data_IF_303881061609
#
_entry.id   IF_303881061609
#
_cell.length_a   1.000
_cell.length_b   1.000
_cell.length_c   1.000
_cell.angle_alpha   90.00
_cell.angle_beta   90.00
_cell.angle_gamma   90.00
#
_symmetry.space_group_name_H-M   'P 1'
#
loop_
_entity.id
_entity.type
_entity.pdbx_description
1 polymer ?
#
# COMPACT_ATOMS: atom_id res chain seq x y z
N UNK A 1 3.74 9.24 -19.51
CA UNK A 1 3.44 9.71 -18.32
C UNK A 1 3.88 9.24 -17.24
N UNK A 2 4.75 8.74 -16.21
CA UNK A 2 5.40 8.21 -15.28
C UNK A 2 4.32 9.13 -14.42
N UNK A 3 3.39 8.90 -13.86
CA UNK A 3 2.61 9.50 -12.19
C UNK A 3 3.44 8.54 -11.73
N UNK A 4 4.79 8.97 -10.92
CA UNK A 4 5.29 8.37 -10.08
C UNK A 4 4.68 8.84 -8.52
N UNK A 5 3.79 7.88 -8.47
CA UNK A 5 3.03 7.78 -6.83
C UNK A 5 3.73 8.08 -5.63
N UNK A 6 4.21 9.14 -5.26
CA UNK A 6 5.54 9.52 -4.01
C UNK A 6 4.71 9.39 -2.67
N UNK A 7 4.34 7.59 -2.34
CA UNK A 7 3.72 7.53 -1.21
C UNK A 7 4.89 7.74 -0.25
N UNK A 8 4.57 8.73 0.39
CA UNK A 8 5.63 8.90 1.99
C UNK A 8 5.02 7.79 2.86
N UNK A 9 6.00 7.40 3.81
CA UNK A 9 5.78 6.44 4.97
C UNK A 9 4.63 7.07 5.73
N UNK A 10 4.54 8.00 5.90
CA UNK A 10 2.90 8.26 6.74
C UNK A 10 1.50 8.30 5.62
N UNK A 11 1.64 8.43 4.61
CA UNK A 11 0.61 8.17 3.99
C UNK A 11 0.53 6.48 3.71
N UNK A 12 1.41 5.61 3.67
CA UNK A 12 1.43 4.13 4.19
C UNK A 12 1.03 3.74 5.14
N UNK A 13 1.35 4.60 6.27
CA UNK A 13 0.79 4.18 7.56
C UNK A 13 -0.62 4.60 7.64
N UNK A 14 -0.96 5.80 7.20
CA UNK A 14 -2.16 6.01 7.28
C UNK A 14 -3.10 4.71 6.22
N UNK A 15 -3.08 4.48 4.75
CA UNK A 15 -3.29 3.11 4.40
C UNK A 15 -3.71 1.92 4.93
N UNK A 16 -2.57 1.53 5.98
CA UNK A 16 -2.55 0.33 6.71
C UNK A 16 -3.46 0.37 7.82
N UNK A 17 -3.73 1.73 8.49
CA UNK A 17 -4.28 1.83 9.44
C UNK A 17 -6.31 1.54 8.88
N UNK A 18 -6.61 2.18 7.74
CA UNK A 18 -7.63 2.13 7.39
C UNK A 18 -7.96 0.70 6.47
N UNK A 19 -7.10 0.33 6.01
CA UNK A 19 -6.69 -1.15 5.32
C UNK A 19 -7.46 -1.81 6.86
N UNK A 20 -6.83 -1.63 8.29
CA UNK A 20 -7.21 -2.87 9.24
C UNK A 20 -8.68 -2.36 9.74
N UNK A 21 -9.53 -1.19 9.62
CA UNK A 21 -10.52 -0.72 9.72
C UNK A 21 -11.77 -1.35 9.04
N UNK A 22 -11.07 -1.37 7.53
CA UNK A 22 -11.94 -2.18 6.34
C UNK A 22 -12.11 -3.68 6.55
N UNK A 23 -10.98 -4.18 6.84
CA UNK A 23 -10.96 -5.34 6.66
C UNK A 23 -11.95 -5.63 8.02
N UNK A 24 -12.00 -5.64 9.27
CA UNK A 24 -12.72 -5.19 9.96
C UNK A 24 -13.78 -5.63 10.11
N UNK A 25 -14.43 -4.73 8.82
CA UNK A 25 -15.97 -4.52 8.61
C UNK A 25 -16.29 -5.45 7.69
N UNK A 26 -15.16 -6.51 7.25
CA UNK A 26 -15.59 -7.63 6.04
C UNK A 26 -16.87 -6.76 5.28
N UNK A 27 -16.28 -5.64 4.17
CA UNK A 27 -16.56 -5.09 2.84
C UNK A 27 -17.15 -6.06 1.71
N UNK A 28 -18.42 -6.34 1.72
CA UNK A 28 -18.67 -7.11 0.05
C UNK A 28 -17.82 -6.46 -1.08
N UNK A 29 -17.39 -6.92 -2.01
CA UNK A 29 -16.62 -6.89 -3.16
C UNK A 29 -17.67 -6.07 -4.11
N UNK A 30 -17.57 -4.99 -5.00
CA UNK A 30 -18.15 -3.85 -5.64
C UNK A 30 -19.29 -3.01 -4.67
N UNK A 31 -18.61 -3.39 -3.27
CA UNK A 31 -19.06 -1.91 -3.03
C UNK A 31 -18.10 -0.73 -2.10
N UNK A 32 -18.40 0.23 -2.10
CA UNK A 32 -17.40 1.30 -1.71
C UNK A 32 -16.34 0.88 -0.92
N UNK A 33 -16.33 0.52 -0.24
CA UNK A 33 -15.31 -0.15 0.99
C UNK A 33 -15.13 -1.21 0.87
N UNK A 34 -15.73 -1.97 -0.25
CA UNK A 34 -14.73 -2.87 -0.75
C UNK A 34 -13.84 -2.67 -1.73
N UNK A 35 -14.17 -1.73 -2.63
CA UNK A 35 -13.21 -1.00 -4.29
C UNK A 35 -12.24 -0.23 -3.31
N UNK A 36 -12.76 0.24 -2.15
CA UNK A 36 -11.37 1.35 -1.61
C UNK A 36 -10.88 0.03 -0.67
N UNK A 37 -10.86 -0.82 0.04
CA UNK A 37 -9.72 -1.75 0.34
C UNK A 37 -8.93 -2.52 -0.68
N UNK A 38 -9.29 -2.85 -1.53
CA UNK A 38 -8.86 -3.36 -3.26
C UNK A 38 -7.30 -2.49 -3.29
N UNK A 39 -8.07 -0.91 -3.44
CA UNK A 39 -6.92 0.24 -4.07
C UNK A 39 -5.85 0.00 -3.02
N UNK A 40 -6.72 0.43 -1.29
CA UNK A 40 -5.69 0.53 -0.55
C UNK A 40 -4.69 -0.24 -0.52
N UNK A 41 -4.82 -1.62 -0.61
CA UNK A 41 -3.80 -2.82 -0.40
C UNK A 41 -2.90 -2.63 -1.28
N UNK A 42 -3.73 -2.75 -3.01
CA UNK A 42 -2.53 -2.54 -3.82
C UNK A 42 -1.56 -1.18 -3.94
N UNK A 43 -1.70 -0.18 -3.34
CA UNK A 43 -0.91 1.05 -3.20
C UNK A 43 0.01 0.42 -2.08
N UNK A 44 -0.47 -0.70 -0.63
CA UNK A 44 0.25 -0.53 0.15
C UNK A 44 1.65 -1.93 -0.53
N UNK A 45 1.12 -2.68 -1.17
CA UNK A 45 1.92 -3.86 -1.64
C UNK A 45 2.88 -3.03 -2.84
N UNK A 46 2.67 -1.91 -3.28
CA UNK A 46 3.23 -1.39 -4.48
C UNK A 46 4.56 -0.88 -3.70
N UNK A 47 4.10 0.06 -2.86
CA UNK A 47 4.62 1.02 -1.34
C UNK A 47 5.80 -0.07 -1.21
N UNK A 48 5.46 -1.22 -0.56
CA UNK A 48 6.53 -2.21 -0.17
C UNK A 48 7.49 -2.99 -0.97
N UNK A 49 7.36 -3.02 -2.24
CA UNK A 49 7.64 -3.78 -3.27
C UNK A 49 9.03 -2.99 -3.85
N UNK A 50 8.63 -1.62 -3.50
CA UNK A 50 9.61 -0.50 -3.93
C UNK A 50 10.68 -0.24 -2.96
N UNK A 51 10.40 -0.39 -1.65
CA UNK A 51 11.03 -0.38 -0.20
C UNK A 51 12.13 -1.79 -0.32
N UNK A 52 11.26 -2.99 -0.46
CA UNK A 52 12.28 -3.75 -0.61
C UNK A 52 13.47 -3.88 -1.60
N UNK A 53 12.84 -3.54 -2.53
CA UNK A 53 14.16 -3.54 -3.95
C UNK A 53 15.62 -2.51 -3.26
N UNK A 54 15.06 -1.07 -2.47
CA UNK A 54 16.17 -0.08 -2.16
C UNK A 54 16.80 -1.27 -1.03
N UNK A 55 16.05 -1.61 -0.26
CA UNK A 55 16.96 -2.61 0.64
C UNK A 55 17.78 -3.51 0.69
N UNK A 56 17.15 -4.70 -0.93
CA UNK A 56 18.24 -5.16 -1.24
C UNK A 56 18.95 -4.47 -2.09
N UNK A 57 19.16 -3.49 -2.71
CA UNK A 57 20.77 -2.68 -3.55
C UNK A 57 21.24 -2.03 -2.13
N UNK A 58 20.85 -1.94 -1.12
CA UNK A 58 22.01 -1.37 -0.25
C UNK A 58 22.61 -2.49 0.89
N UNK A 59 21.96 -4.11 0.63
CA UNK A 59 22.76 -5.21 1.35
C UNK A 59 23.60 -5.42 -0.14
N UNK A 60 23.35 -5.78 -1.62
CA UNK A 60 24.20 -5.72 -2.28
C UNK A 60 25.60 -4.67 -2.73
N UNK A 61 25.46 -3.90 -1.95
CA UNK A 61 26.04 -2.74 -2.01
C UNK A 61 27.37 -2.33 -1.00
N UNK A 62 27.17 -3.45 -0.05
CA UNK A 62 28.02 -3.54 1.21
C UNK A 62 29.22 -5.07 1.08
#
# INVERSE_FOLDING_TARGET
>A
MQIVQVVTEAEYMRAILEIRRLVASEPDSGTPDGDRLEVLTCLAEAFEAERYLRDLADIEAR
#
